data_IF_790531059353
#
_entry.id   IF_790531059353
#
_cell.length_a   1.000
_cell.length_b   1.000
_cell.length_c   1.000
_cell.angle_alpha   90.00
_cell.angle_beta   90.00
_cell.angle_gamma   90.00
#
_symmetry.space_group_name_H-M   'P 1'
#
loop_
_entity.id
_entity.type
_entity.pdbx_description
1 polymer ?
#
# COMPACT_ATOMS: atom_id res chain seq x y z
N UNK A 1 -24.69 7.49 -21.60
CA UNK A 1 -24.25 6.13 -22.60
C UNK A 1 -23.30 5.41 -21.77
N UNK A 2 -23.79 4.59 -20.95
CA UNK A 2 -22.74 3.75 -20.79
C UNK A 2 -22.03 2.68 -21.82
N UNK A 3 -20.59 3.17 -21.60
CA UNK A 3 -19.44 2.79 -22.97
C UNK A 3 -19.99 1.25 -23.36
N UNK A 4 -19.54 0.84 -24.21
CA UNK A 4 -20.15 -0.28 -25.07
C UNK A 4 -19.16 -1.75 -24.38
N UNK A 5 -18.50 -1.52 -23.55
CA UNK A 5 -17.18 -2.21 -23.17
C UNK A 5 -17.83 -2.29 -21.91
N UNK A 6 -18.18 -1.38 -20.77
CA UNK A 6 -18.90 -1.98 -19.79
C UNK A 6 -20.08 -3.08 -20.29
N UNK A 7 -21.33 -2.85 -20.91
CA UNK A 7 -22.38 -4.13 -21.20
C UNK A 7 -21.86 -5.58 -21.41
N UNK A 8 -20.46 -5.46 -22.56
CA UNK A 8 -19.83 -6.61 -22.37
C UNK A 8 -19.69 -7.29 -21.82
N UNK A 9 -18.84 -6.83 -20.97
CA UNK A 9 -17.88 -7.37 -19.43
C UNK A 9 -19.41 -7.70 -18.61
N UNK A 10 -20.35 -7.05 -18.46
CA UNK A 10 -21.51 -7.44 -17.40
C UNK A 10 -21.95 -8.96 -17.86
N UNK A 11 -21.97 -8.93 -19.20
CA UNK A 11 -22.68 -10.35 -20.09
C UNK A 11 -21.65 -11.33 -20.04
N UNK A 12 -20.36 -10.95 -19.91
CA UNK A 12 -19.56 -12.18 -19.76
C UNK A 12 -19.75 -12.74 -18.19
N UNK A 13 -19.52 -11.78 -17.34
CA UNK A 13 -19.62 -11.85 -15.81
C UNK A 13 -20.98 -12.40 -15.71
N UNK A 14 -21.76 -12.09 -15.85
CA UNK A 14 -23.38 -12.71 -15.78
C UNK A 14 -23.57 -14.26 -16.42
N UNK A 15 -22.38 -14.82 -17.35
CA UNK A 15 -22.29 -16.08 -18.02
C UNK A 15 -21.71 -16.97 -16.84
N UNK A 16 -20.93 -16.08 -15.91
CA UNK A 16 -19.65 -17.06 -14.76
C UNK A 16 -20.50 -16.91 -13.76
N UNK A 17 -21.89 -16.07 -13.57
CA UNK A 17 -21.91 -16.03 -11.69
C UNK A 17 -22.82 -17.32 -11.81
N UNK A 18 -21.86 -18.33 -10.98
CA UNK A 18 -23.42 -19.68 -10.81
C UNK A 18 -24.24 -19.29 -10.13
N UNK A 19 -24.42 -18.00 -9.39
CA UNK A 19 -25.48 -17.73 -8.60
C UNK A 19 -26.07 -17.71 -6.96
N UNK A 20 -24.54 -18.45 -6.99
CA UNK A 20 -24.07 -18.97 -5.59
C UNK A 20 -23.63 -17.96 -4.57
N UNK A 21 -23.05 -17.04 -4.91
CA UNK A 21 -22.02 -15.79 -4.67
C UNK A 21 -20.62 -16.37 -4.42
N UNK A 22 -20.05 -17.46 -4.70
CA UNK A 22 -18.75 -18.02 -4.75
C UNK A 22 -18.30 -17.12 -5.50
N UNK A 23 -18.27 -16.59 -6.27
CA UNK A 23 -17.27 -15.44 -7.36
C UNK A 23 -17.00 -14.25 -6.22
N UNK A 24 -18.25 -13.51 -5.57
CA UNK A 24 -18.13 -12.60 -4.36
C UNK A 24 -17.04 -13.16 -3.23
N UNK A 25 -17.56 -14.50 -2.86
CA UNK A 25 -16.72 -15.22 -1.50
C UNK A 25 -15.27 -15.37 -2.01
N UNK A 26 -14.70 -16.04 -3.85
CA UNK A 26 -13.26 -15.72 -3.65
C UNK A 26 -13.12 -14.52 -4.03
N UNK A 27 -13.23 -13.73 -4.44
CA UNK A 27 -13.03 -12.03 -4.32
C UNK A 27 -12.80 -11.52 -2.89
N UNK A 28 -13.72 -11.76 -1.91
CA UNK A 28 -13.34 -11.21 -1.17
C UNK A 28 -12.52 -12.27 -0.08
N UNK A 29 -12.09 -13.49 -0.61
CA UNK A 29 -11.04 -14.21 0.64
C UNK A 29 -9.65 -13.54 -0.32
N UNK A 30 -9.69 -13.61 -1.85
CA UNK A 30 -8.45 -13.05 -2.26
C UNK A 30 -7.80 -11.06 -2.05
N UNK A 31 -8.86 -11.01 -1.30
CA UNK A 31 -8.42 -9.24 -0.57
C UNK A 31 -8.46 -9.45 0.45
N UNK A 32 -8.46 -10.58 1.31
CA UNK A 32 -8.15 -10.25 2.36
C UNK A 32 -6.61 -11.01 2.92
N UNK A 33 -6.50 -12.29 1.80
CA UNK A 33 -5.33 -12.16 2.16
C UNK A 33 -4.01 -11.00 1.25
N UNK A 34 -5.15 -10.38 0.05
CA UNK A 34 -4.08 -9.50 -0.28
C UNK A 34 -3.57 -8.01 0.64
N UNK A 35 -4.61 -7.92 1.73
CA UNK A 35 -4.65 -7.06 2.89
C UNK A 35 -3.51 -7.16 3.98
N UNK A 36 -3.84 -8.68 4.13
CA UNK A 36 -3.17 -9.46 5.23
C UNK A 36 -1.82 -9.15 4.60
N UNK A 37 -1.05 -9.45 2.97
CA UNK A 37 0.37 -9.56 2.66
C UNK A 37 1.07 -8.19 2.74
N UNK A 38 -0.29 -7.07 2.32
CA UNK A 38 -0.04 -5.81 2.69
C UNK A 38 0.12 -5.06 3.74
N UNK A 39 -0.27 -6.17 5.11
CA UNK A 39 -0.13 -5.24 6.77
C UNK A 39 1.22 -6.44 7.28
N UNK A 40 1.29 -7.02 6.84
CA UNK A 40 2.41 -7.83 7.11
C UNK A 40 4.11 -7.95 6.26
N UNK A 41 3.67 -7.49 4.84
CA UNK A 41 4.97 -6.58 4.14
C UNK A 41 5.33 -5.06 5.02
N UNK A 42 6.09 -5.56 6.29
CA UNK A 42 6.16 -4.36 7.24
C UNK A 42 7.70 -4.82 7.27
N UNK A 43 8.27 -3.11 7.36
CA UNK A 43 9.77 -2.95 7.69
C UNK A 43 9.91 -2.68 8.81
N UNK A 44 11.01 -2.70 9.61
CA UNK A 44 11.26 -2.29 10.74
C UNK A 44 11.86 -0.79 10.64
N UNK A 45 11.73 0.36 11.47
CA UNK A 45 12.42 1.43 11.33
C UNK A 45 13.41 1.30 11.97
N UNK A 46 14.87 1.34 11.61
CA UNK A 46 16.06 1.40 12.45
C UNK A 46 16.09 3.18 13.01
N UNK A 47 15.46 4.09 12.98
CA UNK A 47 15.41 5.13 14.45
C UNK A 47 14.49 4.56 15.47
N UNK A 48 13.37 4.00 15.64
CA UNK A 48 12.10 3.96 16.26
C UNK A 48 11.71 2.59 16.73
N UNK A 49 12.19 1.63 15.30
CA UNK A 49 12.63 0.58 16.06
C UNK A 49 11.05 0.03 16.07
N UNK A 50 10.24 0.66 15.95
CA UNK A 50 8.98 -0.13 15.20
C UNK A 50 8.30 -0.78 14.07
N UNK A 51 7.55 -1.62 14.02
CA UNK A 51 7.46 -2.60 13.01
C UNK A 51 5.86 -1.15 12.36
N UNK A 52 6.76 -1.05 10.49
CA UNK A 52 5.64 -0.34 10.21
C UNK A 52 5.32 -0.82 9.04
N UNK A 53 4.01 -0.45 7.86
CA UNK A 53 3.76 -1.43 6.54
C UNK A 53 4.61 -0.34 5.45
N UNK A 54 5.48 -0.99 4.86
CA UNK A 54 6.03 -0.23 3.45
C UNK A 54 6.02 0.61 3.34
N UNK A 55 4.37 0.96 2.75
CA UNK A 55 3.97 2.34 2.87
C UNK A 55 4.29 3.51 3.50
N UNK A 56 4.62 3.21 4.55
CA UNK A 56 4.99 3.98 6.35
C UNK A 56 6.26 4.59 5.44
N UNK A 57 7.09 4.30 4.90
CA UNK A 57 8.61 4.47 4.43
C UNK A 57 8.64 5.08 2.76
N UNK A 58 9.58 6.22 2.89
CA UNK A 58 9.59 6.69 1.73
C UNK A 58 10.02 6.32 0.74
N UNK A 59 10.23 6.45 -0.48
CA UNK A 59 10.84 5.49 -2.19
C UNK A 59 12.25 6.14 -1.43
N UNK A 60 13.76 5.37 -1.95
CA UNK A 60 14.92 5.56 -1.91
C UNK A 60 15.70 4.71 -2.82
N UNK A 61 16.19 5.59 -3.97
CA UNK A 61 16.46 4.43 -5.01
C UNK A 61 17.57 4.50 -5.21
N UNK A 62 18.49 4.52 -4.09
CA UNK A 62 19.31 4.55 -3.61
C UNK A 62 19.59 3.17 -2.76
N UNK A 63 18.83 2.09 -3.09
CA UNK A 63 18.74 1.45 -1.72
C UNK A 63 17.80 -0.10 -2.96
N UNK A 64 18.57 -1.15 -2.81
CA UNK A 64 18.10 -2.24 -3.75
C UNK A 64 16.59 -2.87 -3.44
N UNK A 65 16.00 -2.32 -2.33
CA UNK A 65 14.70 -2.51 -2.08
C UNK A 65 13.85 -1.03 -2.30
N UNK A 66 14.77 -0.17 -2.81
CA UNK A 66 13.76 1.24 -3.15
C UNK A 66 13.34 1.91 -2.18
N UNK A 67 13.41 1.61 -0.78
CA UNK A 67 12.53 2.15 0.21
C UNK A 67 13.63 2.60 0.99
N UNK A 68 13.55 3.85 1.81
CA UNK A 68 14.50 4.29 2.96
C UNK A 68 14.59 3.03 4.10
N UNK A 69 15.35 3.44 4.91
CA UNK A 69 15.26 2.68 6.35
C UNK A 69 14.83 3.50 7.58
N UNK A 70 14.57 4.43 7.37
CA UNK A 70 13.15 5.41 8.37
C UNK A 70 12.10 5.91 8.07
N UNK A 71 11.05 5.61 8.61
CA UNK A 71 9.88 5.54 8.37
C UNK A 71 9.33 7.41 8.30
N UNK A 72 8.32 7.84 7.65
CA UNK A 72 7.65 9.47 7.17
C UNK A 72 8.15 9.72 8.82
N UNK A 73 7.26 9.43 9.56
CA UNK A 73 7.55 10.31 10.97
C UNK A 73 9.16 10.60 11.04
N UNK A 74 10.24 9.80 11.81
CA UNK A 74 11.62 10.19 11.94
C UNK A 74 11.93 10.57 10.56
N UNK A 75 11.93 11.23 9.23
CA UNK A 75 12.30 11.52 8.22
C UNK A 75 11.49 13.24 8.44
N UNK A 76 10.19 13.53 8.83
CA UNK A 76 9.13 14.68 9.20
C UNK A 76 10.22 15.44 10.14
N UNK A 77 10.49 14.37 11.13
CA UNK A 77 11.40 15.04 12.84
C UNK A 77 13.05 15.57 12.46
N UNK A 78 13.82 14.93 11.78
CA UNK A 78 14.75 15.27 10.87
C UNK A 78 14.79 16.38 10.12
N UNK A 79 13.58 16.44 9.05
CA UNK A 79 13.14 17.50 8.49
C UNK A 79 12.99 19.14 9.16
N UNK A 80 12.17 18.86 10.41
CA UNK A 80 11.91 19.85 11.52
C UNK A 80 13.29 20.36 11.98
N UNK A 81 14.37 19.43 12.19
CA UNK A 81 15.45 19.74 13.07
C UNK A 81 16.33 20.67 11.55
N UNK A 82 16.30 20.04 10.77
CA UNK A 82 17.37 20.34 9.49
C UNK A 82 16.68 21.84 9.33
N UNK A 83 15.59 21.81 9.90
CA UNK A 83 14.84 23.67 8.97
C UNK A 83 15.47 24.70 10.12
N UNK A 84 14.68 24.09 11.64
CA UNK A 84 15.43 25.10 12.64
C UNK A 84 16.69 25.28 12.87
N UNK A 85 17.63 24.47 13.03
CA UNK A 85 19.22 24.78 12.68
C UNK A 85 19.61 25.85 11.60
N UNK A 86 18.96 25.52 10.25
CA UNK A 86 19.30 26.59 9.22
C UNK A 86 18.55 27.92 9.52
N UNK A 87 17.48 28.30 10.03
CA UNK A 87 16.92 29.22 10.57
C UNK A 87 17.81 29.89 11.45
N UNK A 88 18.46 29.15 12.01
CA UNK A 88 19.49 30.14 13.50
C UNK A 88 20.89 29.92 13.30
N UNK A 89 21.25 29.87 11.62
CA UNK A 89 22.68 30.07 11.19
C UNK A 89 22.52 30.67 9.99
#
# INVERSE_FOLDING_TARGET
MAEPVANRLASLAARYDTGNGEAEALTAQALARLAYRRRHSGKTCSRCQQDKPTSAFGPDGSRPDGLSHRCRDCDNERKRQARACKRER
#
